data_IF_995985293048
#
_entry.id   IF_995985293048
#
_cell.length_a   1.000
_cell.length_b   1.000
_cell.length_c   1.000
_cell.angle_alpha   90.00
_cell.angle_beta   90.00
_cell.angle_gamma   90.00
#
_symmetry.space_group_name_H-M   'P 1'
#
loop_
_entity.id
_entity.type
_entity.pdbx_description
1 polymer ?
#
# COMPACT_ATOMS: atom_id res chain seq x y z
N UNK A 1 41.07 -6.65 -8.00
CA UNK A 1 39.94 -5.17 -7.78
C UNK A 1 38.63 -5.99 -7.20
N UNK A 2 38.88 -5.45 -5.70
CA UNK A 2 37.64 -6.25 -4.75
C UNK A 2 36.11 -4.93 -4.90
N UNK A 3 35.33 -5.49 -5.49
CA UNK A 3 33.82 -4.68 -5.64
C UNK A 3 33.77 -4.86 -3.98
N UNK A 4 33.46 -3.17 -3.58
CA UNK A 4 33.18 -2.70 -2.06
C UNK A 4 31.54 -3.22 -2.67
N UNK A 5 31.01 -4.26 -1.87
CA UNK A 5 29.61 -4.20 -1.51
C UNK A 5 29.13 -2.91 -0.87
N UNK A 6 28.53 -2.04 -1.16
CA UNK A 6 27.71 -1.28 -0.33
C UNK A 6 26.45 -1.83 0.33
N UNK A 7 26.82 -1.91 1.67
CA UNK A 7 25.37 -2.62 2.45
C UNK A 7 24.52 -1.55 2.04
N UNK A 8 23.75 -0.95 1.14
CA UNK A 8 22.22 -1.14 1.02
C UNK A 8 21.26 -1.13 2.41
N UNK A 9 21.61 -0.59 3.34
CA UNK A 9 20.65 -0.52 4.51
C UNK A 9 19.43 -0.37 3.93
N UNK A 10 18.56 -1.24 4.11
CA UNK A 10 17.44 -0.64 3.85
C UNK A 10 16.64 -0.30 4.97
N UNK A 11 15.97 0.95 4.39
CA UNK A 11 15.31 1.24 5.54
C UNK A 11 13.76 1.88 5.46
N UNK A 12 12.75 1.55 6.64
CA UNK A 12 11.74 2.11 6.89
C UNK A 12 11.17 3.43 6.01
N UNK A 13 10.20 3.38 4.84
CA UNK A 13 9.71 4.42 4.40
C UNK A 13 8.47 4.86 5.45
N UNK A 14 8.88 6.27 5.49
CA UNK A 14 7.39 6.87 6.57
C UNK A 14 6.40 7.66 5.36
N UNK A 15 5.37 7.65 5.41
CA UNK A 15 4.66 7.92 5.40
C UNK A 15 3.64 8.75 5.67
N UNK A 16 3.24 10.22 5.09
CA UNK A 16 1.81 11.31 5.60
C UNK A 16 0.98 10.68 4.64
N UNK A 17 0.23 10.09 5.42
CA UNK A 17 -0.95 9.49 4.93
C UNK A 17 -2.20 10.44 4.13
N UNK A 18 -2.19 12.03 5.18
CA UNK A 18 -3.06 12.72 5.02
C UNK A 18 -2.52 13.47 3.64
N UNK A 19 -0.90 13.75 3.50
CA UNK A 19 -0.75 14.33 2.31
C UNK A 19 -0.71 13.26 1.49
N UNK A 20 -0.43 11.94 1.19
CA UNK A 20 -0.93 10.99 -0.02
C UNK A 20 -2.09 10.85 -0.19
N UNK A 21 -3.30 11.15 0.39
CA UNK A 21 -4.65 11.41 -0.07
C UNK A 21 -5.08 12.48 -0.38
N UNK A 22 -4.38 13.78 0.19
CA UNK A 22 -4.53 15.07 -0.41
C UNK A 22 -3.83 15.09 -2.13
N UNK A 23 -2.96 14.25 -2.42
CA UNK A 23 -1.52 14.78 -3.52
C UNK A 23 -2.56 13.39 -4.35
N UNK A 24 -3.22 12.40 -4.29
CA UNK A 24 -3.56 11.44 -4.91
C UNK A 24 -4.38 12.21 -5.87
N UNK A 25 -4.64 12.02 -7.40
CA UNK A 25 -5.29 12.53 -8.12
C UNK A 25 -6.43 11.63 -8.56
N UNK A 26 -6.34 10.02 -8.38
CA UNK A 26 -6.87 8.86 -8.28
C UNK A 26 -6.72 8.10 -7.18
N UNK A 27 -8.36 7.68 -6.72
CA UNK A 27 -8.29 7.54 -5.44
C UNK A 27 -9.86 6.15 -5.90
N UNK A 28 -9.38 5.26 -6.22
CA UNK A 28 -10.63 4.33 -7.00
C UNK A 28 -10.32 2.62 -6.62
N UNK A 29 -11.75 2.30 -6.08
CA UNK A 29 -11.47 0.71 -6.01
C UNK A 29 -11.94 0.36 -7.69
N UNK A 30 -10.95 -0.59 -7.97
CA UNK A 30 -10.42 -1.41 -9.31
C UNK A 30 -10.61 -2.78 -9.38
N UNK A 31 -10.80 -3.57 -10.02
CA UNK A 31 -10.62 -4.99 -10.31
C UNK A 31 -9.59 -4.66 -11.35
N UNK A 32 -8.81 -5.86 -10.27
CA UNK A 32 -6.83 -6.07 -10.93
C UNK A 32 -7.29 -7.05 -12.31
N UNK A 33 -6.81 -6.69 -13.46
CA UNK A 33 -6.91 -7.35 -14.23
C UNK A 33 -5.49 -7.89 -14.85
N UNK A 34 -4.56 -7.20 -14.97
CA UNK A 34 -3.05 -7.72 -14.94
C UNK A 34 -2.16 -6.67 -14.73
N UNK A 35 -0.65 -7.47 -14.62
CA UNK A 35 0.33 -6.76 -14.30
C UNK A 35 1.73 -7.16 -14.92
N UNK A 36 2.44 -6.33 -15.34
CA UNK A 36 3.78 -6.52 -15.26
C UNK A 36 5.21 -5.94 -14.36
N UNK A 37 5.88 -5.91 -15.04
CA UNK A 37 7.50 -5.63 -14.06
C UNK A 37 6.82 -3.94 -13.78
N UNK A 38 6.39 -3.41 -14.74
CA UNK A 38 6.67 -1.87 -15.10
C UNK A 38 4.98 -1.04 -14.88
N UNK A 39 3.59 -2.01 -15.13
CA UNK A 39 2.44 -1.51 -15.65
C UNK A 39 1.69 -2.31 -14.46
N UNK A 40 0.54 -2.15 -13.78
CA UNK A 40 -0.66 -2.46 -13.19
C UNK A 40 -1.99 -2.26 -14.33
N UNK A 41 -2.66 -3.00 -14.68
CA UNK A 41 -4.12 -2.58 -15.89
C UNK A 41 -4.87 -2.99 -14.98
N UNK A 42 -6.25 -2.19 -14.44
CA UNK A 42 -7.08 -3.07 -13.74
C UNK A 42 -8.47 -2.03 -14.35
N UNK A 43 -9.86 -2.44 -14.19
CA UNK A 43 -10.97 -2.16 -14.04
C UNK A 43 -11.52 -1.43 -13.41
N UNK A 44 -12.19 -0.10 -13.03
CA UNK A 44 -13.18 0.98 -12.36
C UNK A 44 -14.64 0.43 -11.82
N UNK A 45 -14.39 -0.03 -11.23
CA UNK A 45 -15.59 -1.02 -10.64
C UNK A 45 -17.01 -0.42 -10.92
N UNK A 46 -17.42 1.29 -10.85
CA UNK A 46 -18.28 2.27 -11.06
C UNK A 46 -18.18 2.29 -11.99
N UNK A 47 -17.55 2.92 -13.51
CA UNK A 47 -17.65 3.66 -14.48
C UNK A 47 -17.34 2.17 -15.63
N UNK A 48 -16.64 0.92 -15.20
CA UNK A 48 -16.16 0.07 -16.00
C UNK A 48 -14.95 0.58 -17.08
N UNK A 49 -14.31 1.97 -16.77
CA UNK A 49 -13.22 2.11 -17.24
C UNK A 49 -12.17 1.73 -17.08
N UNK A 50 -11.34 1.35 -18.52
CA UNK A 50 -9.70 0.40 -17.77
C UNK A 50 -8.73 1.54 -17.68
N UNK A 51 -8.23 1.23 -16.98
CA UNK A 51 -7.05 2.13 -16.30
C UNK A 51 -5.65 0.82 -16.36
N UNK A 52 -4.56 2.59 -16.50
CA UNK A 52 -3.11 1.49 -16.41
C UNK A 52 -2.28 2.73 -15.59
N UNK A 53 -1.50 2.08 -14.55
CA UNK A 53 -0.75 2.73 -13.88
C UNK A 53 0.67 2.35 -13.38
N UNK A 54 1.51 3.29 -13.59
CA UNK A 54 2.96 2.93 -13.54
C UNK A 54 3.22 2.07 -12.18
N UNK A 55 4.18 1.02 -11.76
CA UNK A 55 4.85 0.52 -10.72
C UNK A 55 5.89 0.36 -10.78
N UNK A 56 6.19 1.88 -9.98
CA UNK A 56 7.51 1.69 -9.24
C UNK A 56 8.43 0.69 -8.59
N UNK A 57 9.15 0.08 -9.12
CA UNK A 57 9.89 -1.27 -8.46
C UNK A 57 10.59 -1.95 -9.01
N UNK A 58 12.00 -1.92 -8.77
CA UNK A 58 12.99 -2.70 -9.61
C UNK A 58 12.54 -3.75 -9.30
N UNK A 59 11.65 -4.65 -10.20
CA UNK A 59 11.04 -6.33 -9.78
C UNK A 59 12.31 -7.31 -9.79
N UNK A 60 13.62 -6.93 -9.11
CA UNK A 60 14.53 -8.41 -9.51
C UNK A 60 13.92 -9.49 -9.24
N UNK A 61 13.86 -10.23 -10.67
CA UNK A 61 13.30 -12.00 -10.89
C UNK A 61 12.85 -12.93 -9.61
N UNK A 62 14.23 -12.31 -8.47
CA UNK A 62 14.39 -13.33 -7.40
C UNK A 62 13.32 -12.48 -6.26
N UNK A 63 12.73 -11.26 -6.16
CA UNK A 63 12.33 -11.13 -5.14
C UNK A 63 10.35 -11.40 -5.58
N UNK A 64 10.54 -12.52 -6.54
CA UNK A 64 9.17 -12.81 -7.23
C UNK A 64 8.11 -13.74 -6.19
N UNK A 65 9.00 -14.20 -5.15
CA UNK A 65 8.35 -15.37 -4.24
C UNK A 65 7.53 -14.45 -2.61
N UNK A 66 7.27 -13.58 -2.57
CA UNK A 66 6.27 -12.78 -2.02
C UNK A 66 5.12 -12.25 -2.75
N UNK A 67 5.02 -12.69 -4.13
CA UNK A 67 3.99 -12.60 -5.06
C UNK A 67 2.64 -13.41 -5.48
N UNK A 68 2.58 -14.22 -4.60
CA UNK A 68 1.78 -15.08 -4.82
C UNK A 68 1.34 -16.42 -3.18
N UNK A 69 1.78 -15.81 -2.18
CA UNK A 69 1.34 -15.72 -1.20
C UNK A 69 -0.20 -15.04 -0.92
N UNK A 70 -1.35 -15.57 -0.47
CA UNK A 70 -2.93 -14.98 -0.18
C UNK A 70 -2.65 -14.17 0.70
N UNK A 71 -2.80 -12.69 0.26
CA UNK A 71 -2.50 -11.63 1.35
C UNK A 71 -3.86 -12.26 2.16
N UNK A 72 -2.64 -12.68 3.64
CA UNK A 72 -3.63 -13.40 4.72
C UNK A 72 -3.97 -11.86 5.28
N UNK A 73 -5.34 -11.77 5.32
CA UNK A 73 -5.85 -10.49 6.00
C UNK A 73 -5.82 -10.12 7.34
N UNK A 74 -5.60 -11.01 7.99
CA UNK A 74 -5.19 -11.51 9.56
C UNK A 74 -3.82 -10.56 9.59
N UNK A 75 -2.76 -10.65 8.98
CA UNK A 75 -1.34 -9.93 8.90
C UNK A 75 -1.34 -8.90 8.57
N UNK A 76 -0.15 -7.85 9.12
CA UNK A 76 -0.13 -6.35 8.87
C UNK A 76 1.15 -6.17 7.90
N UNK A 77 1.81 -7.58 7.70
CA UNK A 77 3.07 -7.38 6.84
C UNK A 77 2.72 -7.07 5.57
N UNK A 78 2.00 -6.31 4.90
CA UNK A 78 1.19 -6.53 3.53
C UNK A 78 2.01 -5.29 2.60
N UNK A 79 3.47 -4.88 2.93
CA UNK A 79 4.01 -4.22 2.28
C UNK A 79 4.99 -4.46 1.17
N UNK A 80 5.06 -4.51 0.20
CA UNK A 80 5.67 -4.57 -1.26
C UNK A 80 4.72 -5.92 -2.00
N UNK A 81 3.16 -6.22 -0.91
CA UNK A 81 2.53 -7.25 -1.83
C UNK A 81 2.17 -6.72 -2.74
N UNK A 82 1.95 -7.22 -4.15
CA UNK A 82 1.22 -6.93 -5.35
C UNK A 82 -0.32 -7.80 -4.98
N UNK A 83 -1.69 -6.98 -5.05
CA UNK A 83 -2.79 -7.60 -5.34
C UNK A 83 -2.80 -8.77 -6.48
N UNK A 84 -4.20 -9.89 -6.19
CA UNK A 84 -4.19 -11.00 -6.98
C UNK A 84 -5.06 -10.47 -8.16
N UNK A 85 -4.61 -10.82 -9.80
CA UNK A 85 -5.32 -10.64 -10.81
C UNK A 85 -7.04 -11.32 -10.29
N UNK A 86 -8.06 -10.12 -10.58
CA UNK A 86 -8.85 -10.73 -9.97
C UNK A 86 -9.77 -10.12 -8.37
N UNK A 87 -8.71 -9.42 -7.77
CA UNK A 87 -9.61 -8.91 -6.45
C UNK A 87 -9.61 -7.32 -7.22
N UNK A 88 -10.45 -7.07 -5.84
CA UNK A 88 -10.99 -5.50 -5.90
C UNK A 88 -9.96 -4.88 -4.91
N UNK A 89 -9.09 -3.56 -4.97
CA UNK A 89 -8.41 -2.88 -4.34
C UNK A 89 -8.71 -1.70 -4.93
N UNK A 90 -8.69 -0.86 -3.40
CA UNK A 90 -8.76 0.69 -3.59
C UNK A 90 -7.18 1.13 -4.00
N UNK A 91 -6.78 1.85 -5.09
CA UNK A 91 -5.41 2.40 -5.51
C UNK A 91 -5.84 3.90 -5.45
N UNK A 92 -4.82 4.09 -4.52
CA UNK A 92 -4.08 5.37 -4.56
C UNK A 92 -2.79 5.77 -5.71
N UNK A 93 -3.27 7.12 -6.49
CA UNK A 93 -1.99 6.64 -7.74
C UNK A 93 -1.72 8.79 -7.79
N UNK A 94 -0.63 8.95 -7.93
CA UNK A 94 -0.58 10.86 -8.14
C UNK A 94 -0.90 10.96 -9.59
N UNK A 95 -0.66 12.23 -9.89
CA UNK A 95 -0.95 12.71 -11.42
C UNK A 95 0.04 12.23 -12.23
N UNK A 96 0.99 11.44 -12.34
CA UNK A 96 1.42 10.63 -13.29
C UNK A 96 1.58 9.33 -12.66
N UNK A 97 0.38 8.89 -12.65
CA UNK A 97 -0.22 7.40 -12.70
C UNK A 97 0.68 6.26 -12.07
N UNK A 98 1.36 6.89 -11.41
CA UNK A 98 2.11 5.90 -10.14
C UNK A 98 1.62 5.58 -9.13
N UNK A 99 1.48 4.45 -8.68
CA UNK A 99 0.41 3.55 -7.92
C UNK A 99 1.27 4.26 -6.00
N UNK A 100 0.80 5.11 -5.43
CA UNK A 100 1.42 5.12 -4.37
C UNK A 100 0.82 4.22 -2.35
N UNK A 101 -0.16 3.88 -2.94
CA UNK A 101 -0.82 2.99 -2.06
C UNK A 101 -1.90 1.91 -2.52
N UNK A 102 -1.87 1.21 -1.82
CA UNK A 102 -2.78 0.21 -2.31
C UNK A 102 -3.97 0.05 -0.93
N UNK A 103 -5.24 0.02 -1.10
CA UNK A 103 -6.03 -0.74 -0.01
C UNK A 103 -6.79 -1.86 -0.15
N UNK A 104 -7.58 -3.20 0.47
CA UNK A 104 -8.42 -4.05 0.80
C UNK A 104 -9.24 -3.62 1.62
N UNK A 105 -10.79 -3.49 1.11
CA UNK A 105 -12.11 -3.55 1.84
C UNK A 105 -12.00 -4.71 2.71
N UNK A 106 -11.86 -4.22 4.26
CA UNK A 106 -12.24 -5.07 5.16
C UNK A 106 -13.57 -4.66 6.16
N UNK A 107 -14.72 -4.87 5.75
CA UNK A 107 -16.34 -4.32 6.72
C UNK A 107 -16.05 -3.06 6.23
N UNK A 108 -16.44 -2.31 7.46
CA UNK A 108 -16.40 -0.72 7.41
C UNK A 108 -15.11 -0.11 7.17
N UNK A 109 -13.74 -0.79 7.18
CA UNK A 109 -12.34 -0.44 6.87
C UNK A 109 -11.55 -0.64 5.84
N UNK A 110 -10.69 0.20 4.79
CA UNK A 110 -9.85 0.00 4.50
C UNK A 110 -8.55 -0.60 4.85
N UNK A 111 -7.85 -1.55 4.36
CA UNK A 111 -6.82 -1.82 5.14
C UNK A 111 -5.58 -1.99 4.29
N UNK A 112 -4.95 -0.50 4.18
CA UNK A 112 -3.50 0.11 3.35
C UNK A 112 -2.41 -0.19 3.53
N UNK A 113 -1.22 -0.34 2.53
CA UNK A 113 -0.27 -0.96 2.53
C UNK A 113 0.44 -0.07 1.89
N UNK A 114 1.38 0.22 1.28
CA UNK A 114 2.76 0.47 0.26
C UNK A 114 3.18 -0.28 -0.34
N UNK A 115 2.53 -0.53 -1.54
CA UNK A 115 3.17 -1.48 -2.68
C UNK A 115 4.78 -1.75 -3.46
N UNK A 116 5.07 -0.16 -3.09
CA UNK A 116 6.65 0.30 -3.64
C UNK A 116 7.51 -0.17 -2.36
N UNK A 117 6.90 -0.44 -1.04
CA UNK A 117 7.84 -0.87 -0.17
C UNK A 117 9.44 -1.92 0.02
N UNK A 118 9.81 -1.88 0.31
CA UNK A 118 11.04 -3.17 0.48
C UNK A 118 11.22 -3.96 1.38
N UNK A 119 12.12 -4.46 1.99
CA UNK A 119 11.68 -5.70 3.11
C UNK A 119 12.01 -5.83 4.46
N UNK A 120 11.33 -3.95 4.75
CA UNK A 120 11.30 -3.27 5.81
C UNK A 120 9.88 -2.66 6.01
N UNK A 121 9.15 -2.86 4.73
CA UNK A 121 8.14 -1.67 5.00
C UNK A 121 7.70 -0.22 5.35
N UNK A 122 6.58 0.06 5.60
CA UNK A 122 6.20 1.43 5.65
C UNK A 122 5.31 1.54 7.13
N UNK A 123 6.16 2.98 7.37
CA UNK A 123 5.37 3.54 8.90
C UNK A 123 4.29 4.70 7.79
N UNK A 124 2.71 4.37 8.44
CA UNK A 124 1.79 5.50 8.08
C UNK A 124 1.88 6.25 9.27
N UNK A 125 1.75 7.76 9.07
CA UNK A 125 1.84 8.87 9.76
C UNK A 125 0.03 9.83 9.65
N UNK A 126 -0.26 9.96 10.55
CA UNK A 126 -1.94 10.47 10.34
C UNK A 126 -2.21 11.72 10.88
N UNK A 127 -2.70 12.42 10.98
CA UNK A 127 -3.07 13.85 11.45
C UNK A 127 -4.73 13.14 12.38
N UNK A 128 -4.05 14.13 13.64
CA UNK A 128 -5.03 13.74 14.68
C UNK A 128 -6.70 13.28 14.79
N UNK A 129 -7.14 14.11 13.62
CA UNK A 129 -8.44 14.35 12.60
C UNK A 129 -9.13 12.86 12.27
N UNK A 130 -7.73 12.22 11.78
CA UNK A 130 -8.69 11.00 11.11
C UNK A 130 -7.65 9.30 11.51
N UNK A 131 -8.04 9.11 12.48
CA UNK A 131 -7.45 7.92 13.44
C UNK A 131 -7.90 6.42 12.97
N UNK A 132 -6.93 6.50 12.25
CA UNK A 132 -7.16 4.51 12.33
C UNK A 132 -8.06 3.82 13.63
N UNK A 133 -8.98 3.21 12.71
CA UNK A 133 -10.04 2.51 13.54
C UNK A 133 -8.95 1.21 14.23
N UNK A 134 -8.31 0.38 13.99
CA UNK A 134 -7.44 -0.26 14.87
C UNK A 134 -6.43 -0.24 14.83
N UNK A 135 -5.60 0.39 15.81
CA UNK A 135 -4.06 0.51 15.65
C UNK A 135 -3.95 -1.46 15.43
N UNK A 136 -2.47 -1.23 14.68
CA UNK A 136 -2.31 -2.41 14.24
C UNK A 136 -1.58 -2.66 15.67
N UNK A 137 -1.90 -3.75 16.53
CA UNK A 137 -1.65 -4.70 17.81
C UNK A 137 -0.48 -5.14 17.36
N UNK A 138 0.51 -4.92 17.69
CA UNK A 138 1.75 -6.03 17.98
C UNK A 138 1.78 -5.86 19.46
N UNK A 139 1.26 -7.16 20.71
CA UNK A 139 1.60 -6.90 21.48
C UNK A 139 3.11 -6.94 22.65
N UNK A 140 3.94 -5.82 21.42
CA UNK A 140 5.01 -5.31 22.03
C UNK A 140 5.02 -3.99 22.89
N UNK A 141 5.18 -4.02 24.33
CA UNK A 141 5.49 -2.67 24.71
C UNK A 141 6.56 -1.96 24.33
N UNK A 142 6.45 -1.63 22.78
CA UNK A 142 7.52 -0.41 22.51
C UNK A 142 7.17 1.25 22.43
N UNK A 143 7.38 1.86 23.32
CA UNK A 143 7.21 2.96 23.66
C UNK A 143 6.91 3.30 22.97
N UNK A 144 6.55 3.99 21.42
CA UNK A 144 6.17 4.45 20.44
C UNK A 144 4.56 3.93 20.60
N UNK A 145 3.81 4.48 22.02
CA UNK A 145 2.28 4.48 21.89
C UNK A 145 1.81 5.94 21.08
N UNK A 146 2.43 6.25 19.83
CA UNK A 146 2.01 7.76 19.56
C UNK A 146 0.63 7.01 18.56
N UNK A 147 -0.04 7.66 19.46
CA UNK A 147 -1.86 7.68 18.82
C UNK A 147 -2.13 8.32 17.22
N UNK A 148 -1.23 8.21 16.43
CA UNK A 148 -1.23 9.06 15.42
C UNK A 148 -0.40 8.08 13.97
N UNK A 149 0.09 7.07 14.49
CA UNK A 149 1.34 6.08 13.87
C UNK A 149 0.38 4.71 13.43
N UNK A 150 0.58 3.95 12.43
CA UNK A 150 0.53 2.81 12.33
C UNK A 150 1.89 2.47 10.91
N UNK A 151 1.86 0.95 11.30
CA UNK A 151 2.47 0.39 10.08
C UNK A 151 1.56 -0.20 8.92
N UNK A 152 2.20 -0.86 7.98
CA UNK A 152 1.28 -1.49 7.02
C UNK A 152 0.28 -2.34 7.62
N UNK A 153 -0.59 -2.26 6.89
CA UNK A 153 -2.31 -3.37 6.98
C UNK A 153 -2.83 -2.22 8.06
N UNK A 154 -2.53 -0.73 7.93
CA UNK A 154 -3.37 -0.13 8.82
C UNK A 154 -4.85 -0.14 8.64
N UNK A 155 -5.87 -0.22 9.28
CA UNK A 155 -7.34 -0.01 9.66
C UNK A 155 -7.86 1.04 9.02
N UNK A 156 -7.93 2.07 7.81
CA UNK A 156 -8.77 3.64 8.27
C UNK A 156 -10.16 3.31 7.53
N UNK A 157 -11.10 4.10 8.19
CA UNK A 157 -12.50 3.81 7.96
C UNK A 157 -13.16 4.40 6.37
N UNK A 158 -13.66 3.59 5.96
CA UNK A 158 -13.99 3.93 4.26
C UNK A 158 -14.80 5.28 4.01
N UNK A 159 -15.43 5.44 5.43
CA UNK A 159 -16.40 6.83 5.34
C UNK A 159 -15.72 8.33 5.38
N UNK A 160 -14.52 8.21 5.30
CA UNK A 160 -13.36 9.03 5.45
C UNK A 160 -12.48 9.56 3.97
N UNK A 161 -12.68 7.94 3.06
CA UNK A 161 -11.98 8.47 1.88
C UNK A 161 -13.21 8.79 0.33
N UNK A 162 -12.45 9.77 -0.18
CA UNK A 162 -13.50 9.82 -0.83
C UNK A 162 -12.89 10.09 -2.44
N UNK A 163 -13.17 8.90 -2.83
CA UNK A 163 -13.37 8.38 -4.19
C UNK A 163 -13.21 9.42 -5.27
N UNK A 164 -12.51 9.34 -6.46
CA UNK A 164 -12.20 10.29 -7.10
C UNK A 164 -11.42 9.70 -8.51
#
# INVERSE_FOLDING_TARGET
MTLLATNLEAKNRHIDFDNELKEAEVIKLCHVISYSDTTMTVIHIKSGDTLTFNCKGKVSADAYRRRTLEIDPSTNEMYGYWPKIGESVLILADSLHSIKLMALEMGSDYKFWDPNADLLGSWFHFSKLARPTVYCRDNSPSPMNQKDNCFDGCLYPIELINER
#
